data_IF_751087263466
#
_entry.id   IF_751087263466
#
_cell.length_a   1.000
_cell.length_b   1.000
_cell.length_c   1.000
_cell.angle_alpha   90.00
_cell.angle_beta   90.00
_cell.angle_gamma   90.00
#
_symmetry.space_group_name_H-M   'P 1'
#
loop_
_entity.id
_entity.type
_entity.pdbx_description
1 polymer ?
#
# COMPACT_ATOMS: atom_id res chain seq x y z
N UNK A 1 2.62 21.58 -2.19
CA UNK A 1 2.01 20.64 -3.51
C UNK A 1 0.68 20.24 -3.43
N UNK A 2 0.37 19.55 -2.11
CA UNK A 2 -0.98 19.56 -1.75
C UNK A 2 -2.12 20.49 -2.43
N UNK A 3 -1.53 21.87 -1.78
CA UNK A 3 -2.54 22.86 -2.43
C UNK A 3 -2.59 23.53 -4.05
N UNK A 4 -1.36 22.94 -4.68
CA UNK A 4 -1.49 23.08 -6.17
C UNK A 4 -2.60 21.86 -6.47
N UNK A 5 -2.52 20.66 -6.55
CA UNK A 5 -3.42 19.47 -5.89
C UNK A 5 -4.43 20.02 -6.49
N UNK A 6 -5.22 20.71 -5.68
CA UNK A 6 -6.22 21.30 -4.67
C UNK A 6 -6.99 22.39 -5.84
N UNK A 7 -5.91 23.45 -6.14
CA UNK A 7 -6.21 24.31 -7.00
C UNK A 7 -6.60 23.71 -8.79
N UNK A 8 -5.49 22.42 -8.92
CA UNK A 8 -5.56 21.90 -10.63
C UNK A 8 -6.82 20.63 -10.22
N UNK A 9 -7.85 20.20 -9.60
CA UNK A 9 -8.91 19.53 -9.46
C UNK A 9 -9.83 20.72 -9.22
N UNK A 10 -10.33 21.53 -8.41
CA UNK A 10 -11.31 22.45 -8.36
C UNK A 10 -11.15 23.19 -9.44
N UNK A 11 -10.50 23.52 -9.95
CA UNK A 11 -10.14 24.12 -11.61
C UNK A 11 -10.30 23.53 -12.63
N UNK A 12 -9.93 22.53 -12.55
CA UNK A 12 -9.88 21.54 -14.02
C UNK A 12 -10.57 20.20 -13.72
N UNK A 13 -11.26 20.16 -12.72
CA UNK A 13 -11.94 18.61 -12.52
C UNK A 13 -13.86 19.50 -12.31
N UNK A 14 -13.27 20.40 -11.26
CA UNK A 14 -14.72 21.14 -11.05
C UNK A 14 -15.20 22.29 -11.44
N UNK A 15 -16.20 23.00 -10.98
CA UNK A 15 -16.44 23.86 -11.31
C UNK A 15 -15.90 25.20 -11.14
N UNK A 16 -14.83 25.27 -10.26
CA UNK A 16 -13.82 26.17 -9.39
C UNK A 16 -14.42 26.95 -8.27
N UNK A 17 -15.43 26.44 -7.22
CA UNK A 17 -16.17 26.90 -6.41
C UNK A 17 -15.78 27.19 -5.36
N UNK A 18 -13.76 26.41 -4.66
CA UNK A 18 -13.17 26.54 -4.01
C UNK A 18 -13.76 25.54 -2.96
N UNK A 19 -14.46 24.49 -3.23
CA UNK A 19 -15.32 23.63 -2.66
C UNK A 19 -14.73 22.20 -3.14
N UNK A 20 -14.64 21.13 -2.94
CA UNK A 20 -14.56 20.18 -3.28
C UNK A 20 -15.79 18.86 -3.13
N UNK A 21 -16.36 18.51 -3.88
CA UNK A 21 -17.50 17.67 -3.98
C UNK A 21 -16.97 15.36 -4.43
N UNK A 22 -17.69 14.70 -3.32
CA UNK A 22 -17.60 13.99 -3.32
C UNK A 22 -17.27 13.09 -4.37
N UNK A 23 -17.29 13.29 -6.13
CA UNK A 23 -17.02 13.02 -6.85
C UNK A 23 -15.87 13.41 -7.47
N UNK A 24 -15.44 14.80 -7.09
CA UNK A 24 -14.24 15.82 -7.31
C UNK A 24 -13.27 15.14 -6.32
N UNK A 25 -13.32 14.47 -5.29
CA UNK A 25 -12.72 13.68 -4.59
C UNK A 25 -12.28 12.18 -4.75
N UNK A 26 -13.70 12.07 -5.12
CA UNK A 26 -13.10 10.40 -6.08
C UNK A 26 -12.41 10.74 -7.25
N UNK A 27 -12.50 11.43 -7.93
CA UNK A 27 -11.59 11.41 -9.12
C UNK A 27 -9.98 12.07 -9.07
N UNK A 28 -9.93 12.91 -7.60
CA UNK A 28 -8.54 13.13 -7.15
C UNK A 28 -7.58 11.81 -6.56
N UNK A 29 -8.51 11.00 -6.16
CA UNK A 29 -7.90 9.72 -5.43
C UNK A 29 -7.63 8.78 -6.40
N UNK A 30 -8.49 8.61 -7.81
CA UNK A 30 -8.05 8.10 -8.87
C UNK A 30 -6.54 8.72 -9.18
N UNK A 31 -6.68 9.72 -9.83
CA UNK A 31 -5.15 9.89 -10.49
C UNK A 31 -4.15 10.18 -9.09
N UNK A 32 -4.36 10.41 -8.22
CA UNK A 32 -3.42 10.08 -7.11
C UNK A 32 -2.72 8.69 -7.27
N UNK A 33 -3.67 7.75 -7.34
CA UNK A 33 -3.26 6.03 -7.67
C UNK A 33 -2.59 5.88 -8.93
N UNK A 34 -3.40 6.36 -10.07
CA UNK A 34 -2.44 6.41 -11.09
C UNK A 34 -1.34 6.68 -10.88
N UNK A 35 -1.00 7.56 -10.18
CA UNK A 35 0.64 8.10 -10.12
C UNK A 35 1.63 7.26 -9.45
N UNK A 36 1.05 6.88 -8.46
CA UNK A 36 1.43 6.14 -7.83
C UNK A 36 1.88 4.68 -8.22
N UNK A 37 0.83 4.38 -8.86
CA UNK A 37 0.55 2.63 -9.73
C UNK A 37 2.04 2.57 -10.71
N UNK A 38 2.31 3.38 -11.07
CA UNK A 38 3.94 3.18 -11.87
C UNK A 38 5.06 3.08 -11.01
N UNK A 39 5.06 3.44 -9.06
CA UNK A 39 5.78 3.01 -8.60
C UNK A 39 5.58 1.43 -8.05
N UNK A 40 4.33 1.25 -7.80
CA UNK A 40 3.56 0.14 -7.36
C UNK A 40 3.03 -0.14 -8.31
N UNK A 41 2.84 -1.14 -9.19
CA UNK A 41 1.99 -2.09 -9.76
C UNK A 41 0.99 -2.64 -9.65
N UNK A 42 0.84 -3.11 -7.73
CA UNK A 42 0.21 -3.53 -7.28
C UNK A 42 -0.87 -3.01 -6.34
N UNK A 43 -1.06 -1.61 -6.68
CA UNK A 43 -1.63 -0.35 -5.87
C UNK A 43 -3.05 -0.63 -6.44
N UNK A 44 -4.27 -1.44 -5.59
CA UNK A 44 -5.39 -1.04 -5.70
C UNK A 44 -5.70 0.04 -5.34
N UNK A 45 -6.62 0.56 -6.24
CA UNK A 45 -7.44 1.92 -5.89
C UNK A 45 -8.59 1.32 -4.80
N UNK A 46 -9.03 2.88 -4.42
CA UNK A 46 -10.11 2.29 -3.44
C UNK A 46 -11.31 2.47 -3.87
N UNK A 47 -12.44 1.51 -3.79
CA UNK A 47 -13.94 2.27 -4.33
C UNK A 47 -14.84 3.12 -4.48
N UNK A 48 -15.79 3.32 -5.01
CA UNK A 48 -16.42 4.85 -4.30
C UNK A 48 -16.98 4.53 -3.47
N UNK A 49 -17.76 3.38 -2.73
CA UNK A 49 -18.19 3.51 -1.52
C UNK A 49 -17.17 4.02 -0.15
N UNK A 50 -15.97 3.69 -0.41
CA UNK A 50 -15.00 3.99 0.27
C UNK A 50 -14.75 5.60 0.45
N UNK A 51 -14.95 5.95 -0.83
CA UNK A 51 -14.16 6.96 -1.09
C UNK A 51 -15.76 8.63 -0.80
N UNK A 52 -16.88 7.70 -0.60
CA UNK A 52 -18.22 8.66 -0.05
C UNK A 52 -18.08 8.03 1.76
N UNK A 53 -17.23 7.30 1.69
CA UNK A 53 -17.26 6.86 3.96
C UNK A 53 -16.10 7.93 3.88
N UNK A 54 -14.62 8.03 3.46
CA UNK A 54 -14.02 9.24 3.85
C UNK A 54 -14.90 10.28 3.62
N UNK A 55 -15.04 11.03 2.44
CA UNK A 55 -15.59 11.97 2.14
C UNK A 55 -16.35 12.22 3.52
N UNK A 56 -17.42 11.75 3.90
CA UNK A 56 -18.73 11.54 4.98
C UNK A 56 -18.13 11.80 6.63
N UNK A 57 -16.50 11.19 6.54
CA UNK A 57 -15.97 11.30 7.58
C UNK A 57 -15.18 12.38 7.94
N UNK A 58 -15.12 13.11 6.97
CA UNK A 58 -14.03 14.67 6.68
C UNK A 58 -14.38 15.53 6.57
N UNK A 59 -15.81 15.68 6.51
CA UNK A 59 -17.26 16.91 6.13
C UNK A 59 -17.70 16.92 7.36
N UNK A 60 -16.64 17.61 7.95
CA UNK A 60 -17.42 18.02 9.71
C UNK A 60 -18.33 18.77 9.84
N UNK A 61 -18.54 19.52 8.99
CA UNK A 61 -19.40 20.77 9.16
C UNK A 61 -20.95 20.21 8.49
N UNK A 62 -20.58 18.83 7.65
CA UNK A 62 -22.35 18.41 6.79
C UNK A 62 -22.41 19.10 5.74
N UNK A 63 -21.85 20.37 5.40
CA UNK A 63 -22.02 20.60 4.06
C UNK A 63 -22.35 20.31 2.61
N UNK A 64 -21.59 19.22 2.62
CA UNK A 64 -21.73 18.44 1.69
C UNK A 64 -20.61 18.69 0.87
N UNK A 65 -19.94 19.61 0.96
CA UNK A 65 -18.36 20.01 0.38
C UNK A 65 -17.43 19.56 1.33
N UNK A 66 -16.25 19.57 0.80
CA UNK A 66 -14.86 19.78 1.11
C UNK A 66 -14.00 21.24 1.19
N UNK A 67 -13.78 21.54 2.62
CA UNK A 67 -13.28 22.98 2.62
C UNK A 67 -11.80 22.62 2.71
N UNK A 68 -11.07 23.51 1.94
CA UNK A 68 -9.52 23.74 1.89
C UNK A 68 -8.66 22.82 2.97
N UNK A 69 -9.25 23.05 4.14
CA UNK A 69 -9.10 22.19 5.13
C UNK A 69 -8.99 20.95 5.49
N UNK A 70 -10.20 20.53 5.69
CA UNK A 70 -10.67 19.55 5.12
C UNK A 70 -10.10 18.21 4.22
N UNK A 71 -9.82 19.04 2.80
CA UNK A 71 -8.93 18.30 2.31
C UNK A 71 -7.47 18.11 1.93
N UNK A 72 -6.81 19.32 2.35
CA UNK A 72 -5.52 19.14 3.24
C UNK A 72 -5.67 17.88 4.39
N UNK A 73 -6.36 17.18 5.38
CA UNK A 73 -6.17 16.71 6.34
C UNK A 73 -6.06 15.32 5.39
N UNK A 74 -7.56 15.21 4.30
CA UNK A 74 -7.51 13.82 3.71
C UNK A 74 -6.33 13.88 3.04
N UNK A 75 -5.42 14.16 2.17
CA UNK A 75 -4.65 14.23 1.53
C UNK A 75 -3.83 13.90 2.08
N UNK A 76 -3.28 14.59 3.17
CA UNK A 76 -2.14 14.30 4.07
C UNK A 76 -2.05 12.65 4.86
N UNK A 77 -3.65 12.03 4.91
CA UNK A 77 -3.62 10.91 5.14
C UNK A 77 -3.71 9.65 4.02
N UNK A 78 -4.33 10.52 2.97
CA UNK A 78 -4.01 9.36 1.57
C UNK A 78 -2.56 9.51 1.88
N UNK A 79 -1.70 10.30 1.07
CA UNK A 79 -0.38 10.75 0.70
C UNK A 79 0.64 9.58 1.88
N UNK A 80 0.09 9.84 3.11
CA UNK A 80 1.28 9.13 3.96
C UNK A 80 0.88 7.09 3.87
N UNK A 81 -0.86 7.39 3.44
CA UNK A 81 -0.68 5.94 3.37
C UNK A 81 -0.08 5.14 1.50
N UNK A 82 0.06 5.97 0.98
CA UNK A 82 0.32 5.63 0.03
C UNK A 82 2.03 5.41 -0.08
N UNK A 83 2.83 6.74 0.26
CA UNK A 83 3.95 6.57 0.77
C UNK A 83 4.91 5.31 1.42
N UNK A 84 3.93 5.12 2.60
CA UNK A 84 4.48 3.98 3.78
C UNK A 84 4.28 2.75 2.67
N UNK A 85 3.46 2.24 1.77
CA UNK A 85 3.14 1.19 1.11
C UNK A 85 4.85 1.45 0.15
N UNK A 86 4.74 2.27 -0.84
CA UNK A 86 5.92 2.12 -1.50
C UNK A 86 7.32 1.92 -0.70
N UNK A 87 7.42 2.87 0.54
CA UNK A 87 8.77 2.66 1.24
C UNK A 87 8.84 1.44 1.73
N UNK A 88 8.01 0.41 2.19
CA UNK A 88 7.61 -0.92 2.49
C UNK A 88 8.12 -1.76 1.59
N UNK A 89 7.26 -1.75 0.03
CA UNK A 89 7.34 -2.45 -0.76
C UNK A 89 9.31 -2.19 -0.88
N UNK A 90 9.50 -0.97 -1.49
CA UNK A 90 11.27 -0.30 -1.93
C UNK A 90 11.75 -1.05 -0.98
N UNK A 91 11.54 -1.05 0.46
CA UNK A 91 12.65 -1.68 1.55
C UNK A 91 12.52 -3.33 1.32
N UNK A 92 11.84 -4.05 1.72
CA UNK A 92 11.71 -5.13 1.05
C UNK A 92 12.35 -5.98 -0.18
N UNK A 93 12.44 -5.14 -1.11
CA UNK A 93 12.64 -5.43 -2.40
C UNK A 93 13.78 -5.11 -2.91
N UNK A 94 14.33 -4.26 -2.39
CA UNK A 94 15.62 -4.08 -2.29
C UNK A 94 16.73 -4.37 -1.59
N UNK A 95 16.07 -4.73 0.19
CA UNK A 95 16.99 -4.76 1.41
C UNK A 95 16.77 -5.73 1.59
N UNK A 96 15.49 -6.58 2.19
CA UNK A 96 15.46 -7.69 2.93
C UNK A 96 15.35 -8.69 1.56
N UNK A 97 15.01 -9.36 0.57
CA UNK A 97 15.04 -9.95 -0.25
C UNK A 97 16.18 -10.12 -0.90
N UNK A 98 17.13 -9.16 -0.94
CA UNK A 98 18.60 -10.02 -1.30
C UNK A 98 19.09 -10.57 -0.36
N UNK A 99 19.11 -9.92 0.69
CA UNK A 99 19.81 -10.79 1.68
C UNK A 99 18.95 -12.22 2.37
N UNK A 100 17.76 -12.43 2.25
CA UNK A 100 17.27 -13.94 2.67
C UNK A 100 17.67 -14.27 1.27
N UNK A 101 17.88 -14.09 -0.06
CA UNK A 101 18.15 -14.45 -1.04
C UNK A 101 19.04 -15.25 -0.93
N UNK A 102 20.03 -14.92 -0.55
CA UNK A 102 21.36 -15.00 -0.43
C UNK A 102 21.64 -16.27 0.45
N UNK A 103 21.22 -15.91 1.86
CA UNK A 103 20.81 -16.56 3.01
C UNK A 103 20.24 -18.20 2.37
N UNK A 104 19.09 -18.10 1.91
CA UNK A 104 18.61 -19.14 1.15
C UNK A 104 19.53 -20.42 -0.15
N UNK A 105 20.01 -19.64 -0.77
CA UNK A 105 20.73 -20.10 -2.00
C UNK A 105 22.45 -20.77 -1.33
N UNK A 106 22.62 -20.47 -0.31
CA UNK A 106 24.00 -20.65 0.70
C UNK A 106 23.15 -21.85 1.44
N UNK A 107 22.37 -21.87 1.93
CA UNK A 107 21.55 -23.08 2.44
C UNK A 107 21.50 -24.39 2.06
N UNK A 108 20.85 -24.01 0.95
CA UNK A 108 20.56 -24.71 -0.76
C UNK A 108 21.92 -25.40 -1.47
N UNK A 109 22.69 -24.92 -1.42
CA UNK A 109 23.85 -25.09 -2.10
C UNK A 109 25.19 -26.22 -0.83
N UNK A 110 24.14 -25.57 0.45
CA UNK A 110 24.74 -26.81 1.38
C UNK A 110 24.39 -27.77 1.82
N UNK A 111 22.96 -28.10 1.32
CA UNK A 111 22.04 -29.52 1.37
C UNK A 111 22.21 -30.20 0.05
N UNK A 112 22.11 -29.13 -0.94
CA UNK A 112 22.61 -30.14 -2.13
C UNK A 112 23.90 -31.26 -2.22
N UNK A 113 25.36 -30.27 -1.42
CA UNK A 113 26.73 -30.82 -1.57
C UNK A 113 26.18 -32.25 -0.46
N UNK A 114 25.60 -32.11 0.45
CA UNK A 114 25.07 -33.17 1.60
C UNK A 114 24.07 -34.45 1.00
N UNK A 115 23.18 -33.87 0.00
CA UNK A 115 22.45 -35.00 -0.39
C UNK A 115 22.71 -35.31 -1.77
N UNK A 116 23.54 -36.44 -2.56
CA UNK A 116 23.64 -36.26 -3.57
C UNK A 116 22.72 -37.31 -5.05
N UNK A 117 21.47 -37.69 -3.76
CA UNK A 117 20.71 -37.73 -4.74
C UNK A 117 19.72 -36.43 -5.19
N UNK A 118 20.07 -35.45 -4.63
CA UNK A 118 19.52 -34.09 -5.34
C UNK A 118 19.90 -33.52 -6.37
N UNK A 119 21.52 -33.64 -6.27
CA UNK A 119 22.03 -33.31 -7.91
C UNK A 119 21.28 -33.85 -8.57
N UNK A 120 21.50 -35.14 -8.41
CA UNK A 120 20.64 -36.01 -10.00
C UNK A 120 19.42 -35.91 -10.37
N UNK A 121 18.53 -35.21 -9.58
CA UNK A 121 17.37 -34.69 -9.98
C UNK A 121 17.34 -33.57 -10.54
N UNK A 122 18.15 -32.72 -10.09
CA UNK A 122 18.68 -30.69 -10.88
C UNK A 122 19.14 -30.92 -11.69
N UNK A 123 19.88 -32.02 -12.28
CA UNK A 123 20.83 -32.59 -13.64
C UNK A 123 19.65 -32.83 -14.49
N UNK A 124 18.74 -33.61 -13.83
CA UNK A 124 17.51 -33.83 -14.89
C UNK A 124 16.74 -33.31 -15.23
N UNK A 125 16.34 -31.97 -14.39
CA UNK A 125 15.78 -31.05 -14.89
C UNK A 125 16.23 -30.16 -15.68
N UNK A 126 17.64 -29.87 -15.28
CA UNK A 126 18.44 -28.98 -16.37
C UNK A 126 19.00 -29.70 -18.01
N UNK A 127 19.28 -31.09 -17.49
CA UNK A 127 18.85 -31.59 -19.30
C UNK A 127 17.67 -31.44 -20.08
N UNK A 128 16.52 -31.16 -19.08
CA UNK A 128 15.22 -30.54 -20.32
C UNK A 128 15.60 -29.16 -20.88
N UNK A 129 16.33 -28.17 -20.64
CA UNK A 129 16.45 -26.83 -20.90
C UNK A 129 17.25 -27.02 -21.81
N UNK A 130 16.83 -25.86 -22.93
CA UNK A 130 17.73 -25.64 -24.24
C UNK A 130 19.68 -25.36 -23.55
N UNK A 131 20.37 -25.73 -24.22
CA UNK A 131 21.88 -25.72 -24.26
C UNK A 131 22.32 -23.95 -24.05
N UNK A 132 21.70 -22.89 -24.25
CA UNK A 132 21.81 -21.69 -24.28
C UNK A 132 21.73 -21.08 -22.67
N UNK A 133 20.79 -22.07 -22.23
CA UNK A 133 20.51 -21.48 -20.82
C UNK A 133 21.07 -22.40 -19.50
N UNK A 134 21.46 -23.28 -20.18
CA UNK A 134 22.08 -24.23 -19.17
C UNK A 134 23.41 -23.33 -18.10
N UNK A 135 24.42 -22.64 -19.07
CA UNK A 135 25.40 -22.09 -18.41
C UNK A 135 24.78 -20.77 -17.75
N UNK A 136 23.50 -20.21 -18.14
CA UNK A 136 23.44 -19.23 -16.43
C UNK A 136 22.80 -19.71 -15.56
N UNK A 137 21.90 -20.78 -15.41
CA UNK A 137 21.25 -21.29 -14.52
C UNK A 137 22.28 -21.92 -13.44
N UNK A 138 23.59 -22.94 -13.40
CA UNK A 138 24.16 -23.27 -13.13
C UNK A 138 25.30 -22.03 -12.15
N UNK A 139 25.01 -20.78 -12.15
CA UNK A 139 26.24 -20.33 -11.52
C UNK A 139 25.44 -19.80 -10.05
N UNK A 140 25.84 -19.52 -8.84
CA UNK A 140 25.38 -19.12 -7.98
C UNK A 140 24.76 -18.14 -7.67
N UNK A 141 25.02 -17.22 -8.20
CA UNK A 141 24.75 -15.90 -8.65
C UNK A 141 23.27 -15.94 -9.18
N UNK A 142 22.60 -16.77 -10.46
CA UNK A 142 21.51 -16.95 -10.68
C UNK A 142 20.76 -17.74 -10.01
N UNK A 143 21.00 -18.77 -9.10
CA UNK A 143 20.32 -19.17 -7.95
C UNK A 143 19.98 -18.59 -6.90
N UNK A 144 20.65 -17.54 -6.29
CA UNK A 144 20.45 -16.58 -5.28
C UNK A 144 19.34 -16.00 -6.42
N UNK A 145 19.07 -15.08 -7.30
CA UNK A 145 18.61 -13.97 -8.33
C UNK A 145 17.00 -14.85 -8.16
N UNK A 146 17.14 -16.08 -8.75
CA UNK A 146 16.04 -16.58 -8.62
C UNK A 146 15.11 -16.44 -7.76
N UNK A 147 15.59 -17.42 -6.14
CA UNK A 147 15.46 -17.67 -4.74
C UNK A 147 14.63 -16.04 -4.75
N UNK A 148 15.54 -14.82 -4.45
CA UNK A 148 15.05 -13.68 -4.74
C UNK A 148 13.80 -13.18 -5.34
N UNK A 149 13.53 -13.50 -6.18
CA UNK A 149 13.23 -13.07 -7.08
C UNK A 149 11.56 -13.88 -6.72
N UNK A 150 11.62 -15.09 -6.19
CA UNK A 150 10.80 -15.80 -5.69
C UNK A 150 10.26 -15.11 -4.03
N UNK A 151 11.05 -14.78 -3.18
CA UNK A 151 10.69 -14.62 -2.02
C UNK A 151 10.24 -13.02 -2.23
N UNK A 152 10.17 -11.92 -3.61
CA UNK A 152 10.11 -10.55 -3.39
C UNK A 152 8.21 -11.06 -4.11
N UNK A 153 8.45 -12.25 -4.91
CA UNK A 153 6.95 -12.35 -5.62
C UNK A 153 5.92 -12.87 -4.01
N UNK A 154 6.09 -13.60 -3.27
CA UNK A 154 5.52 -13.95 -2.38
C UNK A 154 5.60 -12.94 -0.96
N UNK A 155 6.74 -12.40 -0.47
CA UNK A 155 6.67 -12.09 0.55
C UNK A 155 5.78 -9.94 0.47
N UNK A 156 5.96 -9.96 -0.99
CA UNK A 156 5.89 -8.45 -1.06
C UNK A 156 4.15 -8.36 -1.01
N UNK A 157 3.37 -9.18 -1.56
CA UNK A 157 2.34 -8.95 -1.44
C UNK A 157 1.77 -9.46 0.32
N UNK A 158 1.75 -10.21 0.71
CA UNK A 158 1.75 -10.66 1.90
C UNK A 158 2.07 -9.77 2.87
N UNK A 159 2.81 -8.84 3.24
CA UNK A 159 3.20 -7.75 3.83
C UNK A 159 2.58 -6.44 3.64
N UNK A 160 2.00 -6.41 2.13
CA UNK A 160 1.20 -5.92 1.86
C UNK A 160 -0.45 -5.51 2.03
N UNK A 161 -0.86 -7.04 2.32
CA UNK A 161 -1.79 -7.45 2.80
C UNK A 161 -2.01 -6.96 4.34
N UNK A 162 -1.15 -7.24 5.25
CA UNK A 162 -1.12 -7.13 6.84
C UNK A 162 -1.21 -5.75 6.63
N UNK A 163 -0.33 -4.79 6.28
CA UNK A 163 0.08 -3.57 6.08
C UNK A 163 -1.51 -2.17 6.09
N UNK A 164 -2.72 -3.17 5.07
CA UNK A 164 -3.43 -2.63 4.36
C UNK A 164 -4.65 -2.48 5.70
N UNK A 165 -4.52 -4.10 6.75
CA UNK A 165 -5.68 -4.33 7.47
C UNK A 165 -5.28 -3.89 8.84
N UNK A 166 -3.76 -3.82 9.20
CA UNK A 166 -3.31 -3.02 10.26
C UNK A 166 -4.14 -1.24 10.21
N UNK A 167 -3.67 -0.79 8.87
CA UNK A 167 -4.32 0.66 8.24
C UNK A 167 -6.09 0.75 8.51
N UNK A 168 -6.54 -0.38 8.28
CA UNK A 168 -8.02 -0.26 8.51
C UNK A 168 -8.25 -0.32 10.01
N UNK A 169 -7.69 -0.91 10.76
CA UNK A 169 -8.03 -1.18 12.28
C UNK A 169 -7.28 -0.12 12.54
N UNK A 170 -6.73 0.74 12.15
CA UNK A 170 -5.96 2.18 12.83
C UNK A 170 -6.99 2.57 13.04
N UNK A 171 -7.71 2.54 11.02
CA UNK A 171 -8.36 3.66 10.69
C UNK A 171 -9.68 4.07 11.55
N UNK A 172 -10.46 2.58 11.95
CA UNK A 172 -11.68 2.20 12.70
C UNK A 172 -11.39 2.26 14.02
N UNK A 173 -9.83 2.04 14.75
CA UNK A 173 -9.68 2.84 16.06
C UNK A 173 -9.74 3.89 16.36
N UNK A 174 -9.42 5.14 15.53
CA UNK A 174 -9.25 6.11 15.53
C UNK A 174 -11.08 6.92 15.20
N UNK A 175 -11.46 5.76 14.69
CA UNK A 175 -13.45 6.73 14.32
C UNK A 175 -14.20 6.10 15.78
N UNK A 176 -13.55 5.39 16.01
CA UNK A 176 -14.45 4.51 17.32
C UNK A 176 -14.02 5.72 18.79
N UNK A 177 -12.72 6.13 18.88
CA UNK A 177 -12.60 6.73 19.73
C UNK A 177 -12.94 8.39 19.47
N UNK A 178 -13.25 9.12 18.12
CA UNK A 178 -13.63 10.23 18.24
C UNK A 178 -15.38 9.72 18.30
N UNK A 179 -16.00 9.12 18.07
CA UNK A 179 -17.29 8.79 18.09
C UNK A 179 -17.77 9.17 19.93
N UNK A 180 -17.13 7.81 20.45
CA UNK A 180 -16.78 7.77 22.09
C UNK A 180 -16.55 9.21 22.77
N UNK A 181 -15.75 9.98 22.07
CA UNK A 181 -15.50 11.72 23.00
C UNK A 181 -16.55 12.53 22.25
N UNK A 182 -17.17 12.20 21.27
CA UNK A 182 -18.61 13.30 20.67
C UNK A 182 -19.47 12.47 21.49
N UNK A 183 -19.88 11.45 21.91
CA UNK A 183 -20.93 10.98 22.84
C UNK A 183 -20.94 11.62 24.23
N UNK A 184 -19.63 11.68 24.92
CA UNK A 184 -19.49 11.93 26.09
C UNK A 184 -19.43 13.85 26.23
N UNK A 185 -19.40 14.53 24.78
CA UNK A 185 -19.41 15.75 25.33
C UNK A 185 -20.79 16.04 24.91
N UNK A 186 -21.58 15.46 24.19
CA UNK A 186 -22.87 15.30 24.00
C UNK A 186 -23.76 15.28 25.52
N UNK A 187 -23.49 13.99 26.12
CA UNK A 187 -23.83 13.35 27.57
C UNK A 187 -23.16 15.33 28.38
N UNK A 188 -22.39 15.03 28.39
CA UNK A 188 -22.11 16.25 29.33
C UNK A 188 -22.79 18.22 29.16
N UNK A 189 -22.80 18.44 27.90
CA UNK A 189 -24.12 19.53 27.45
C UNK A 189 -25.57 18.94 27.95
N UNK A 190 -25.66 17.94 27.40
CA UNK A 190 -27.35 17.73 28.30
C UNK A 190 -27.22 17.49 29.91
N UNK A 191 -26.38 16.98 30.65
CA UNK A 191 -26.61 17.83 32.28
C UNK A 191 -26.49 19.11 32.50
N UNK A 192 -26.09 19.59 31.69
CA UNK A 192 -25.80 21.38 31.73
C UNK A 192 -27.27 21.84 31.53
N UNK A 193 -27.74 21.06 30.62
CA UNK A 193 -29.24 22.25 29.81
C UNK A 193 -30.20 21.52 31.19
N UNK A 194 -30.33 20.58 31.46
CA UNK A 194 -31.37 19.93 32.80
C UNK A 194 -31.15 20.57 34.23
N UNK A 195 -30.14 21.45 34.38
CA UNK A 195 -29.90 22.17 35.71
C UNK A 195 -30.45 23.75 35.48
#
# INVERSE_FOLDING_TARGET
>A
VAAKIFEGIDGGLGDGDGCIDPTELYCMILVLYCKASIYVPALTPITKQQSDHLFRTFDQDSSGSLNRQEFLLIASILGSNIALRIALQTCIALVMAPLLGMRCADILASYLEQFPSGSALLESCLSSLPETVQPLIGTRETAATIVTAVIVAVLVPLVLSITDEVHVQRAASRTARALWQARREEARLRGQAAK
#
